data_IF_422844202376
#
_entry.id   IF_422844202376
#
_cell.length_a   1.000
_cell.length_b   1.000
_cell.length_c   1.000
_cell.angle_alpha   90.00
_cell.angle_beta   90.00
_cell.angle_gamma   90.00
#
_symmetry.space_group_name_H-M   'P 1'
#
loop_
_entity.id
_entity.type
_entity.pdbx_description
1 polymer ?
#
# COMPACT_ATOMS: atom_id res chain seq x y z
N UNK A 1 0.10 -16.45 17.48
CA UNK A 1 -0.62 -17.58 16.72
C UNK A 1 0.06 -18.50 16.09
N UNK A 2 -0.51 -19.89 15.81
CA UNK A 2 -0.12 -21.41 15.65
C UNK A 2 -0.84 -20.95 14.19
N UNK A 3 -0.60 -21.69 12.61
CA UNK A 3 -0.96 -22.11 11.85
C UNK A 3 -0.04 -22.73 11.07
N UNK A 4 -0.13 -23.45 10.11
CA UNK A 4 0.22 -24.23 8.43
C UNK A 4 -0.21 -23.38 7.89
N UNK A 5 0.85 -23.47 6.97
CA UNK A 5 0.88 -22.70 5.50
C UNK A 5 2.02 -23.25 5.07
N UNK A 6 1.46 -23.39 3.62
CA UNK A 6 2.60 -23.78 2.61
C UNK A 6 3.31 -22.39 1.79
N UNK A 7 4.42 -22.59 1.87
CA UNK A 7 5.28 -21.53 0.97
C UNK A 7 5.99 -22.05 -0.11
N UNK A 8 6.00 -21.04 -1.02
CA UNK A 8 6.73 -21.39 -2.13
C UNK A 8 8.36 -21.01 -1.98
N UNK A 9 8.82 -22.11 -3.25
CA UNK A 9 9.78 -22.29 -2.77
C UNK A 9 11.05 -21.97 -2.83
N UNK A 10 10.90 -20.41 -3.61
CA UNK A 10 12.02 -19.16 -3.53
C UNK A 10 11.74 -18.52 -2.21
N UNK A 11 10.23 -18.39 -1.27
CA UNK A 11 10.37 -18.06 -0.22
C UNK A 11 11.31 -18.87 0.73
N UNK A 12 11.34 -20.23 0.98
CA UNK A 12 11.80 -21.12 1.44
C UNK A 12 13.22 -20.57 1.33
N UNK A 13 13.93 -20.27 0.27
CA UNK A 13 15.27 -20.05 -0.23
C UNK A 13 15.63 -19.18 0.38
N UNK A 14 14.88 -18.10 0.21
CA UNK A 14 15.42 -16.81 1.11
C UNK A 14 15.26 -17.11 2.67
N UNK A 15 14.25 -17.46 3.19
CA UNK A 15 14.12 -18.05 4.95
C UNK A 15 15.49 -18.66 5.21
N UNK A 16 15.75 -19.63 4.37
CA UNK A 16 16.84 -20.30 4.82
C UNK A 16 18.47 -19.28 4.89
N UNK A 17 18.51 -18.46 4.11
CA UNK A 17 19.50 -17.69 3.59
C UNK A 17 19.23 -16.70 5.02
N UNK A 18 18.03 -16.27 5.19
CA UNK A 18 18.20 -15.35 6.77
C UNK A 18 18.40 -15.70 7.88
N UNK A 19 18.29 -17.31 7.81
CA UNK A 19 18.66 -18.02 9.23
C UNK A 19 20.06 -18.64 9.22
N UNK A 20 20.95 -18.80 8.00
CA UNK A 20 21.98 -18.70 7.90
C UNK A 20 23.16 -17.50 8.37
N UNK A 21 22.58 -16.24 7.96
CA UNK A 21 22.90 -14.73 7.89
C UNK A 21 23.10 -14.56 9.34
N UNK A 22 21.40 -14.67 9.68
CA UNK A 22 21.03 -13.82 10.78
C UNK A 22 20.90 -14.98 12.58
N UNK A 23 21.08 -15.91 12.05
CA UNK A 23 20.98 -17.37 13.21
C UNK A 23 19.43 -17.30 13.68
N UNK A 24 18.07 -16.66 13.12
CA UNK A 24 16.94 -16.54 13.23
C UNK A 24 16.13 -17.78 13.48
N UNK A 25 14.77 -18.13 13.86
CA UNK A 25 14.32 -19.26 13.66
C UNK A 25 13.45 -19.15 12.57
N UNK A 26 12.54 -20.14 12.13
CA UNK A 26 12.10 -20.60 10.62
C UNK A 26 10.46 -19.36 10.72
N UNK A 27 9.53 -19.29 12.09
CA UNK A 27 8.95 -18.55 12.33
C UNK A 27 8.98 -17.25 12.06
N UNK A 28 10.55 -16.42 12.52
CA UNK A 28 11.07 -15.56 12.79
C UNK A 28 11.05 -15.03 11.07
N UNK A 29 12.02 -15.74 10.40
CA UNK A 29 12.18 -15.50 9.01
C UNK A 29 10.92 -14.96 8.22
N UNK A 30 9.87 -16.04 8.54
CA UNK A 30 8.55 -16.01 7.91
C UNK A 30 8.17 -14.54 8.35
N UNK A 31 7.77 -14.35 9.43
CA UNK A 31 7.02 -12.91 10.18
C UNK A 31 8.02 -11.65 9.58
N UNK A 32 9.10 -12.21 9.67
CA UNK A 32 10.39 -10.71 8.90
C UNK A 32 9.67 -10.71 7.40
N UNK A 33 9.41 -11.89 6.74
CA UNK A 33 9.67 -11.51 5.25
C UNK A 33 8.16 -11.00 4.92
N UNK A 34 6.48 -11.33 5.95
CA UNK A 34 5.58 -11.26 5.63
C UNK A 34 5.31 -9.39 6.03
N UNK A 35 6.15 -9.15 7.00
CA UNK A 35 5.99 -7.50 7.35
C UNK A 35 6.73 -6.69 6.67
N UNK A 36 7.73 -7.33 6.20
CA UNK A 36 8.52 -6.15 4.95
C UNK A 36 7.86 -6.33 3.47
N UNK A 37 6.83 -7.53 3.25
CA UNK A 37 5.97 -7.24 2.08
C UNK A 37 4.87 -6.27 2.69
N UNK A 38 4.02 -6.08 3.47
CA UNK A 38 3.04 -4.89 4.08
C UNK A 38 3.56 -3.86 3.80
N UNK A 39 4.68 -3.77 4.33
CA UNK A 39 5.52 -2.24 4.43
C UNK A 39 5.27 -1.69 3.34
N UNK A 40 5.91 -2.54 1.94
CA UNK A 40 6.12 -2.41 0.03
C UNK A 40 4.68 -1.81 -0.28
N UNK A 41 3.59 -2.85 -0.06
CA UNK A 41 2.39 -2.80 -0.17
C UNK A 41 1.68 -1.30 -0.02
N UNK A 42 2.10 -0.87 1.02
CA UNK A 42 1.37 0.64 1.78
C UNK A 42 1.87 1.96 1.21
N UNK A 43 2.88 1.59 0.04
CA UNK A 43 2.76 2.80 -0.67
C UNK A 43 3.21 2.30 -2.71
N UNK A 44 2.14 2.18 -3.41
CA UNK A 44 2.37 2.76 -4.76
C UNK A 44 1.84 4.47 -4.49
N UNK A 45 3.37 5.61 -4.85
CA UNK A 45 2.70 6.78 -4.80
C UNK A 45 1.69 6.81 -5.59
N UNK A 46 0.58 7.21 -5.71
CA UNK A 46 -0.50 7.43 -6.83
C UNK A 46 0.32 9.02 -7.57
N UNK A 47 0.63 8.74 -8.76
CA UNK A 47 0.85 10.02 -9.35
C UNK A 47 -0.50 10.73 -9.87
N UNK A 48 -0.28 11.79 -8.83
CA UNK A 48 -1.57 13.08 -9.70
C UNK A 48 -0.80 13.40 -10.65
N UNK A 49 -1.71 14.27 -11.45
CA UNK A 49 -1.29 15.10 -12.77
C UNK A 49 -1.14 16.32 -12.00
N UNK A 50 -0.08 17.26 -12.60
CA UNK A 50 0.20 18.48 -12.37
C UNK A 50 -1.17 19.88 -12.13
N UNK A 51 -1.50 19.52 -10.78
CA UNK A 51 -2.70 20.62 -10.14
C UNK A 51 -2.49 22.12 -11.07
N UNK A 52 -3.70 21.65 -11.77
CA UNK A 52 -3.90 23.23 -12.81
C UNK A 52 -5.26 23.73 -11.89
N UNK A 53 -4.60 25.45 -11.82
CA UNK A 53 -5.34 26.97 -11.28
C UNK A 53 -6.67 26.44 -12.26
N UNK A 54 -7.79 26.17 -11.53
CA UNK A 54 -9.01 26.34 -11.95
C UNK A 54 -9.92 27.68 -11.47
N UNK A 55 -9.09 28.31 -11.01
CA UNK A 55 -9.55 29.85 -10.83
C UNK A 55 -10.35 30.11 -9.33
N UNK A 56 -10.97 28.80 -9.26
CA UNK A 56 -12.08 28.89 -8.13
C UNK A 56 -11.36 28.37 -6.78
N UNK A 57 -12.10 29.47 -5.65
CA UNK A 57 -11.65 28.88 -4.31
C UNK A 57 -12.57 28.15 -3.64
N UNK A 58 -12.70 26.83 -3.07
CA UNK A 58 -13.23 26.25 -2.41
C UNK A 58 -13.45 26.19 -1.00
N UNK A 59 -14.29 26.37 0.01
CA UNK A 59 -14.08 26.40 1.17
C UNK A 59 -14.27 24.62 1.59
N UNK A 60 -13.46 24.00 2.02
CA UNK A 60 -13.41 22.86 2.46
C UNK A 60 -14.07 22.28 4.08
N UNK A 61 -14.22 23.54 4.58
CA UNK A 61 -15.32 23.77 6.29
C UNK A 61 -16.90 22.54 5.41
N UNK A 62 -17.08 23.13 4.17
CA UNK A 62 -18.33 22.04 4.01
C UNK A 62 -18.11 20.92 2.55
N UNK A 63 -17.71 20.07 2.63
CA UNK A 63 -17.21 18.76 1.71
C UNK A 63 -18.52 18.71 1.18
N UNK A 64 -19.74 18.82 1.53
CA UNK A 64 -20.90 18.38 0.95
C UNK A 64 -21.02 19.07 -0.91
N UNK A 65 -21.06 20.51 -0.45
CA UNK A 65 -21.47 21.75 -1.51
C UNK A 65 -19.81 21.32 -2.30
N UNK A 66 -19.14 21.46 -1.97
CA UNK A 66 -17.69 21.19 -3.06
C UNK A 66 -17.93 19.64 -3.52
N UNK A 67 -18.37 18.46 -3.55
CA UNK A 67 -18.95 17.06 -4.20
C UNK A 67 -20.06 17.64 -4.93
N UNK A 68 -21.39 18.38 -4.97
CA UNK A 68 -22.29 18.66 -5.45
C UNK A 68 -21.48 19.69 -6.85
N UNK A 69 -20.76 20.61 -6.88
CA UNK A 69 -20.21 21.13 -7.77
C UNK A 69 -19.11 20.33 -8.54
N UNK A 70 -18.42 19.79 -8.07
CA UNK A 70 -17.89 18.82 -8.86
C UNK A 70 -18.96 17.29 -9.88
N UNK A 71 -19.57 17.38 -9.03
CA UNK A 71 -20.61 16.10 -9.70
C UNK A 71 -21.09 16.96 -11.01
N UNK A 72 -21.23 18.21 -10.56
CA UNK A 72 -22.12 19.07 -11.83
C UNK A 72 -21.25 19.55 -12.69
N UNK A 73 -19.70 19.32 -12.45
CA UNK A 73 -18.68 19.56 -13.59
C UNK A 73 -18.31 18.08 -14.76
N UNK A 74 -19.26 16.99 -13.99
CA UNK A 74 -18.81 15.73 -14.70
C UNK A 74 -19.31 15.70 -16.74
N UNK A 75 -17.98 16.29 -17.33
CA UNK A 75 -18.37 16.40 -19.00
C UNK A 75 -19.16 14.93 -19.49
N UNK A 76 -20.50 15.43 -19.69
CA UNK A 76 -20.67 13.85 -20.23
C UNK A 76 -19.87 13.26 -21.39
N UNK A 77 -19.83 11.63 -21.74
CA UNK A 77 -19.40 10.75 -22.36
C UNK A 77 -19.63 11.17 -23.97
#
# INVERSE_FOLDING_TARGET
MRMTVTIADDVRAEMERMRAEQGIGPSEALNTLARRGMMRSSASPITLPAPVAMGARFDLTNIGEVLEILDSQEPGS
#
